data_IF_755689308136
#
_entry.id   IF_755689308136
#
_cell.length_a   1.000
_cell.length_b   1.000
_cell.length_c   1.000
_cell.angle_alpha   90.00
_cell.angle_beta   90.00
_cell.angle_gamma   90.00
#
_symmetry.space_group_name_H-M   'P 1'
#
loop_
_entity.id
_entity.type
_entity.pdbx_description
1 polymer ?
#
# COMPACT_ATOMS: atom_id res chain seq x y z
N UNK A 1 11.51 11.74 -44.78
CA UNK A 1 12.11 11.65 -43.15
C UNK A 1 11.92 10.64 -42.52
N UNK A 2 12.80 10.63 -41.71
CA UNK A 2 13.62 9.68 -40.39
C UNK A 2 12.96 10.04 -39.48
N UNK A 3 11.82 8.84 -39.15
CA UNK A 3 11.59 9.46 -37.72
C UNK A 3 12.75 9.44 -36.42
N UNK A 4 12.91 10.58 -36.27
CA UNK A 4 13.24 10.69 -34.58
C UNK A 4 12.29 10.19 -33.47
N UNK A 5 12.63 9.40 -33.14
CA UNK A 5 11.78 8.85 -31.96
C UNK A 5 12.22 9.04 -30.57
N UNK A 6 12.98 10.10 -30.39
CA UNK A 6 13.82 10.31 -29.48
C UNK A 6 14.48 9.54 -28.72
N UNK A 7 15.27 10.06 -27.92
CA UNK A 7 15.92 9.17 -26.99
C UNK A 7 14.98 8.05 -26.48
N UNK A 8 15.04 6.91 -26.64
CA UNK A 8 14.44 5.55 -25.45
C UNK A 8 14.46 5.42 -23.78
N UNK A 9 13.14 5.97 -23.78
CA UNK A 9 13.29 5.75 -22.09
C UNK A 9 13.66 4.36 -21.80
N UNK A 10 14.17 4.25 -20.54
CA UNK A 10 14.69 3.10 -19.67
C UNK A 10 13.57 1.80 -19.51
N UNK A 11 13.38 0.67 -19.82
CA UNK A 11 12.87 -0.29 -18.81
C UNK A 11 13.32 -0.43 -17.64
N UNK A 12 12.73 -0.69 -16.19
CA UNK A 12 12.85 -1.07 -15.19
C UNK A 12 14.19 -2.52 -15.45
N UNK A 13 14.34 -2.99 -15.94
CA UNK A 13 15.32 -4.25 -16.34
C UNK A 13 17.04 -2.88 -16.87
N UNK A 14 16.42 -1.88 -17.43
CA UNK A 14 18.10 -1.50 -17.85
C UNK A 14 18.28 -0.47 -17.20
N UNK A 15 17.31 -0.10 -16.52
CA UNK A 15 17.77 0.85 -15.16
C UNK A 15 18.51 -0.33 -14.09
N UNK A 16 18.03 -1.36 -14.21
CA UNK A 16 18.34 -2.35 -12.63
C UNK A 16 20.12 -2.66 -12.92
N UNK A 17 20.07 -2.86 -14.32
CA UNK A 17 21.69 -3.30 -14.77
C UNK A 17 22.24 -1.86 -14.47
N UNK A 18 22.01 -0.81 -14.87
CA UNK A 18 22.70 0.51 -15.13
C UNK A 18 23.07 0.87 -13.43
N UNK A 19 22.05 0.60 -12.60
CA UNK A 19 22.40 0.45 -11.25
C UNK A 19 23.22 -0.37 -10.62
N UNK A 20 23.16 -1.90 -11.33
CA UNK A 20 24.17 -2.84 -10.73
C UNK A 20 25.81 -2.01 -11.19
N UNK A 21 25.82 -1.54 -12.31
CA UNK A 21 27.26 -1.69 -12.92
C UNK A 21 27.87 0.30 -12.50
N UNK A 22 27.00 1.03 -11.32
CA UNK A 22 27.04 2.29 -11.36
C UNK A 22 27.21 2.41 -10.40
N UNK A 23 25.99 2.06 -9.36
CA UNK A 23 25.45 2.34 -8.53
C UNK A 23 24.04 3.95 -8.81
N UNK A 24 23.81 4.15 -7.52
CA UNK A 24 22.70 5.55 -7.78
C UNK A 24 22.93 6.16 -8.71
N UNK A 25 24.59 6.72 -8.87
CA UNK A 25 24.92 7.93 -9.59
C UNK A 25 24.52 7.55 -11.00
N UNK A 26 24.70 6.16 -11.31
CA UNK A 26 24.53 5.66 -12.83
C UNK A 26 22.94 6.27 -13.64
N UNK A 27 21.54 6.85 -12.53
CA UNK A 27 20.87 7.27 -12.60
C UNK A 27 20.81 9.24 -12.94
N UNK A 28 21.77 9.46 -14.13
CA UNK A 28 22.08 10.71 -14.66
C UNK A 28 21.23 11.73 -15.08
N UNK A 29 19.78 10.82 -14.90
CA UNK A 29 18.57 11.96 -15.83
C UNK A 29 17.25 11.58 -14.42
N UNK A 30 17.67 11.04 -13.35
CA UNK A 30 16.90 11.46 -11.91
C UNK A 30 16.90 12.74 -11.33
N UNK A 31 15.85 13.28 -11.90
CA UNK A 31 15.79 14.38 -10.73
C UNK A 31 15.28 14.49 -9.65
N UNK A 32 15.61 15.71 -8.54
CA UNK A 32 15.47 15.94 -7.33
C UNK A 32 14.15 16.57 -7.58
N UNK A 33 13.36 16.49 -6.96
CA UNK A 33 11.84 17.33 -6.78
C UNK A 33 11.33 18.33 -5.71
N UNK A 34 10.19 18.78 -4.88
CA UNK A 34 10.28 19.07 -3.37
C UNK A 34 10.43 18.19 -2.55
N UNK A 35 10.88 17.08 -2.36
CA UNK A 35 11.37 16.20 -1.41
C UNK A 35 12.99 15.87 -1.91
N UNK A 36 13.68 15.17 -1.15
CA UNK A 36 14.79 14.96 -1.17
C UNK A 36 15.16 13.78 -2.02
N UNK A 37 13.98 12.81 -2.58
CA UNK A 37 14.25 11.87 -2.99
C UNK A 37 14.56 12.23 -4.53
N UNK A 38 15.12 11.09 -5.29
CA UNK A 38 15.25 11.48 -7.09
C UNK A 38 14.30 10.48 -7.61
N UNK A 39 13.73 10.91 -8.85
CA UNK A 39 12.79 10.43 -9.63
C UNK A 39 13.47 10.02 -10.78
N UNK A 40 12.95 8.86 -11.42
CA UNK A 40 13.68 8.61 -12.61
C UNK A 40 12.56 7.87 -13.26
N UNK A 41 12.00 8.27 -14.08
CA UNK A 41 11.29 8.03 -15.51
C UNK A 41 11.78 6.56 -16.12
N UNK A 42 10.79 6.08 -16.09
CA UNK A 42 10.84 4.47 -16.96
C UNK A 42 9.67 4.25 -17.57
N UNK A 43 10.12 3.18 -18.81
CA UNK A 43 8.82 2.27 -19.57
C UNK A 43 8.58 0.48 -18.61
N UNK A 44 7.32 0.62 -18.53
CA UNK A 44 6.95 -0.90 -18.35
C UNK A 44 6.29 -1.56 -19.33
N UNK A 45 6.51 -3.03 -19.33
CA UNK A 45 5.90 -3.49 -20.50
C UNK A 45 4.55 -4.17 -19.94
N UNK A 46 4.35 -4.76 -18.95
CA UNK A 46 2.81 -4.64 -18.05
C UNK A 46 2.52 -4.03 -17.07
N UNK A 47 1.58 -3.54 -17.02
CA UNK A 47 0.69 -3.22 -15.99
C UNK A 47 0.35 -4.14 -14.87
N UNK A 48 -0.37 -4.80 -15.00
CA UNK A 48 -0.90 -6.40 -14.79
C UNK A 48 -0.06 -7.16 -14.38
N UNK A 49 0.31 -7.00 -13.11
CA UNK A 49 1.08 -8.66 -12.60
C UNK A 49 0.17 -9.50 -11.40
N UNK A 50 -0.04 -10.85 -12.48
CA UNK A 50 -0.14 -12.02 -11.85
C UNK A 50 0.12 -12.45 -10.42
N UNK A 51 -0.84 -12.85 -9.58
CA UNK A 51 -0.02 -12.87 -7.95
C UNK A 51 -0.61 -14.80 -8.06
N UNK A 52 -0.16 -15.17 -6.78
CA UNK A 52 -1.09 -16.91 -6.66
C UNK A 52 -1.12 -16.28 -4.62
N UNK A 53 -2.27 -17.03 -4.30
CA UNK A 53 -1.97 -16.95 -2.96
C UNK A 53 -2.75 -15.92 -2.29
N UNK A 54 -3.24 -14.63 -2.70
CA UNK A 54 -3.79 -13.74 -2.48
C UNK A 54 -5.21 -13.74 -2.57
N UNK A 55 -6.02 -12.68 -1.96
CA UNK A 55 -7.91 -12.83 -2.73
C UNK A 55 -7.67 -12.14 -3.53
N UNK A 56 -6.56 -11.70 -4.57
CA UNK A 56 -6.94 -11.22 -5.69
C UNK A 56 -5.94 -11.73 -6.68
N UNK A 57 -6.22 -11.23 -8.12
CA UNK A 57 -5.54 -12.47 -8.97
C UNK A 57 -4.57 -11.33 -9.46
N UNK A 58 -4.44 -9.96 -9.52
CA UNK A 58 -4.01 -8.89 -10.22
C UNK A 58 -3.18 -7.62 -9.34
N UNK A 59 -2.07 -7.53 -9.36
CA UNK A 59 -1.27 -6.04 -8.89
C UNK A 59 -1.58 -5.05 -10.20
N UNK A 60 -1.05 -3.75 -9.66
CA UNK A 60 -0.71 -2.91 -10.09
C UNK A 60 -0.17 -1.59 -9.19
N UNK A 61 1.30 -1.34 -9.80
CA UNK A 61 2.20 -0.76 -8.86
C UNK A 61 2.18 0.30 -10.26
N UNK A 62 1.98 1.49 -10.38
CA UNK A 62 2.71 2.64 -11.10
C UNK A 62 3.57 3.47 -11.00
N UNK A 63 4.50 3.27 -9.46
CA UNK A 63 5.79 3.53 -8.78
C UNK A 63 6.18 2.34 -8.66
N UNK A 64 7.52 2.93 -8.34
CA UNK A 64 8.46 1.70 -7.95
C UNK A 64 9.78 2.36 -6.52
N UNK A 65 9.53 2.01 -5.14
CA UNK A 65 9.96 2.91 -4.35
C UNK A 65 8.89 3.77 -3.57
N UNK A 66 8.96 4.17 -2.20
CA UNK A 66 8.23 5.12 -1.95
C UNK A 66 8.95 6.19 -0.82
N UNK A 67 8.52 7.48 -1.16
CA UNK A 67 9.11 8.14 -0.06
C UNK A 67 8.40 8.12 1.08
N UNK A 68 7.61 7.40 1.75
CA UNK A 68 6.74 7.22 2.69
C UNK A 68 7.92 6.96 4.48
N UNK A 69 8.89 5.92 3.53
CA UNK A 69 10.22 5.73 4.34
C UNK A 69 10.11 4.78 5.58
N UNK A 70 8.89 3.74 5.53
CA UNK A 70 8.66 2.93 6.67
C UNK A 70 9.65 2.16 7.08
N UNK A 71 9.76 2.71 8.07
CA UNK A 71 10.84 1.12 8.80
C UNK A 71 10.33 -0.65 8.43
N UNK A 72 9.10 -0.61 8.69
CA UNK A 72 8.43 -2.00 8.59
C UNK A 72 7.86 -2.34 6.94
N UNK A 73 8.56 -1.62 6.27
CA UNK A 73 7.70 -1.76 4.41
C UNK A 73 8.16 -2.89 4.49
N UNK A 74 7.16 -4.18 3.97
CA UNK A 74 7.52 -5.38 3.63
C UNK A 74 8.20 -4.86 1.79
N UNK A 75 7.76 -4.53 1.13
CA UNK A 75 8.35 -3.82 -0.48
C UNK A 75 9.45 -3.37 -0.09
N UNK A 76 10.00 -3.33 1.12
CA UNK A 76 11.80 -3.48 0.58
C UNK A 76 12.03 -4.88 0.10
N UNK A 77 11.71 -5.68 0.32
CA UNK A 77 12.15 -6.80 -0.16
C UNK A 77 12.13 -7.48 -1.50
N UNK A 78 10.85 -6.22 -2.22
CA UNK A 78 11.20 -5.88 -3.86
C UNK A 78 12.10 -5.50 -4.08
N UNK A 79 12.87 -5.00 -3.93
CA UNK A 79 14.21 -3.80 -3.78
C UNK A 79 15.39 -4.91 -4.56
N UNK A 80 15.66 -5.69 -3.28
CA UNK A 80 16.45 -6.63 -3.74
C UNK A 80 16.52 -7.52 -4.93
N UNK A 81 15.54 -7.72 -5.52
CA UNK A 81 15.54 -8.34 -6.76
C UNK A 81 16.54 -7.34 -7.95
N UNK A 82 16.61 -6.01 -7.56
CA UNK A 82 17.41 -4.94 -8.37
C UNK A 82 18.53 -5.03 -8.09
N UNK A 83 19.10 -5.15 -7.45
CA UNK A 83 20.47 -5.32 -6.44
C UNK A 83 21.03 -3.90 -5.82
N UNK A 84 19.81 -3.31 -5.58
CA UNK A 84 19.19 -1.96 -5.14
C UNK A 84 19.24 -2.30 -3.66
N UNK A 85 19.83 -1.71 -2.84
CA UNK A 85 20.18 -1.74 -1.24
C UNK A 85 18.86 -2.02 -0.60
N UNK A 86 18.38 -2.74 0.33
CA UNK A 86 17.16 -2.40 0.99
C UNK A 86 16.94 -1.46 1.59
N UNK A 87 18.24 -0.37 2.52
CA UNK A 87 18.22 0.51 2.84
C UNK A 87 17.66 1.79 2.44
N UNK A 88 18.27 2.80 2.52
CA UNK A 88 17.37 4.18 2.41
C UNK A 88 17.07 4.08 1.41
N UNK A 89 17.78 3.82 0.44
CA UNK A 89 17.53 3.94 -1.18
C UNK A 89 16.14 3.43 -2.15
N UNK A 90 15.68 2.38 -1.05
CA UNK A 90 13.94 2.56 -1.33
C UNK A 90 13.32 3.79 -1.46
N UNK A 91 13.54 4.66 -0.12
CA UNK A 91 12.85 5.78 -0.24
C UNK A 91 13.35 7.24 -0.94
N UNK A 92 14.57 6.65 -1.51
CA UNK A 92 15.48 8.10 -2.06
C UNK A 92 15.45 7.91 -3.64
N UNK A 93 15.13 6.84 -4.00
CA UNK A 93 14.84 6.57 -5.14
C UNK A 93 13.75 5.95 -6.00
N UNK A 94 12.67 7.05 -6.60
CA UNK A 94 11.62 6.26 -7.03
C UNK A 94 11.85 6.20 -8.79
N UNK A 95 11.17 5.00 -9.37
CA UNK A 95 10.92 4.57 -10.47
C UNK A 95 9.24 4.93 -10.92
N UNK A 96 9.36 5.86 -11.84
CA UNK A 96 7.96 6.49 -12.89
C UNK A 96 7.51 5.80 -13.61
N UNK A 97 6.88 4.98 -13.99
CA UNK A 97 6.39 4.17 -15.13
C UNK A 97 5.37 5.28 -15.87
N UNK A 98 5.76 5.80 -16.58
CA UNK A 98 4.99 6.46 -17.09
C UNK A 98 4.14 6.39 -18.53
N UNK A 99 4.13 5.21 -19.23
CA UNK A 99 3.35 5.00 -19.85
C UNK A 99 2.86 3.66 -19.08
N UNK A 100 2.68 3.56 -17.85
CA UNK A 100 1.54 2.66 -17.02
C UNK A 100 0.29 2.82 -17.44
N UNK A 101 -0.12 3.83 -17.68
CA UNK A 101 -1.62 3.91 -18.03
C UNK A 101 -2.16 3.58 -19.53
N UNK A 102 -1.30 3.87 -20.11
CA UNK A 102 -1.46 3.41 -21.70
C UNK A 102 -1.44 1.86 -21.70
N UNK A 103 -0.73 1.37 -20.90
CA UNK A 103 -0.07 -0.61 -21.17
C UNK A 103 -1.29 -0.82 -20.38
N UNK A 104 -1.97 -0.61 -18.83
CA UNK A 104 -2.95 -0.91 -18.47
C UNK A 104 -4.43 -0.91 -19.47
N UNK A 105 -5.05 0.59 -20.04
CA UNK A 105 -5.67 0.16 -21.14
C UNK A 105 -5.80 -0.81 -22.09
N UNK A 106 -4.65 -1.23 -23.10
CA UNK A 106 -4.44 -2.15 -24.35
C UNK A 106 -4.50 -3.65 -23.41
N UNK A 107 -4.19 -3.75 -21.45
CA UNK A 107 -4.35 -4.83 -21.39
C UNK A 107 -5.73 -5.15 -20.83
N UNK A 108 -6.80 -4.41 -20.75
CA UNK A 108 -8.02 -4.60 -19.99
C UNK A 108 -8.92 -4.40 -21.54
N UNK A 109 -8.60 -3.81 -22.34
CA UNK A 109 -9.44 -3.86 -23.53
C UNK A 109 -9.06 -5.15 -24.68
N UNK A 110 -8.04 -5.71 -23.76
CA UNK A 110 -7.64 -7.83 -24.40
C UNK A 110 -9.31 -8.24 -24.10
N UNK A 111 -10.17 -8.96 -25.43
CA UNK A 111 -11.24 -9.71 -25.38
C UNK A 111 -11.00 -10.92 -24.45
N UNK A 112 -10.36 -11.20 -23.89
CA UNK A 112 -9.50 -12.08 -22.53
C UNK A 112 -9.91 -11.70 -21.36
N UNK A 113 -9.74 -10.60 -21.14
CA UNK A 113 -9.94 -10.06 -19.68
C UNK A 113 -11.11 -10.68 -19.01
N UNK A 114 -11.00 -11.28 -17.80
CA UNK A 114 -11.85 -11.36 -16.76
C UNK A 114 -12.47 -10.43 -15.99
N UNK A 115 -11.94 -9.30 -15.88
CA UNK A 115 -12.33 -8.40 -14.97
C UNK A 115 -12.19 -9.20 -13.58
N UNK A 116 -10.90 -9.74 -13.28
CA UNK A 116 -10.66 -10.25 -12.04
C UNK A 116 -10.28 -8.84 -10.80
N UNK A 117 -11.06 -9.28 -9.78
CA UNK A 117 -10.35 -8.15 -8.67
C UNK A 117 -8.72 -7.64 -8.80
N UNK A 118 -8.21 -6.64 -9.41
CA UNK A 118 -6.96 -5.92 -9.09
C UNK A 118 -6.53 -5.24 -7.52
N UNK A 119 -5.29 -5.53 -7.47
CA UNK A 119 -4.96 -4.49 -6.38
C UNK A 119 -4.08 -3.61 -6.51
N UNK A 120 -4.22 -2.16 -6.53
CA UNK A 120 -3.63 -0.78 -6.28
C UNK A 120 -2.78 -0.79 -5.41
N UNK A 121 -1.64 -0.58 -5.39
CA UNK A 121 -0.37 -0.16 -3.79
C UNK A 121 -0.25 -0.96 -3.25
N UNK A 122 0.26 -2.16 -4.49
CA UNK A 122 1.11 -3.41 -2.87
C UNK A 122 1.91 -3.41 -3.05
N UNK A 123 3.27 -2.71 -3.84
CA UNK A 123 4.52 -2.62 -3.39
C UNK A 123 5.25 -1.04 -3.66
N UNK A 124 4.30 -0.21 -3.76
CA UNK A 124 4.27 1.43 -2.91
C UNK A 124 3.14 1.74 -2.78
N UNK A 125 3.23 3.40 -2.85
CA UNK A 125 2.00 4.06 -1.98
C UNK A 125 1.27 4.80 -3.42
N UNK A 126 0.54 4.40 -4.09
CA UNK A 126 0.06 4.85 -5.41
C UNK A 126 -0.39 6.82 -4.77
N UNK A 127 -0.14 7.15 -3.84
CA UNK A 127 -0.79 8.56 -3.05
C UNK A 127 0.05 9.05 -2.42
N UNK A 128 1.73 8.51 -3.30
CA UNK A 128 2.91 9.16 -2.21
C UNK A 128 2.79 10.62 -3.27
N UNK A 129 3.68 11.47 -2.05
CA UNK A 129 3.67 13.02 -2.36
C UNK A 129 3.67 13.09 -4.34
N UNK A 130 4.73 12.35 -5.01
CA UNK A 130 5.19 12.59 -6.26
C UNK A 130 3.83 12.30 -7.50
N UNK A 131 2.79 11.85 -6.53
CA UNK A 131 1.36 11.36 -7.62
C UNK A 131 0.81 12.65 -7.74
N UNK A 132 0.92 13.95 -7.07
CA UNK A 132 0.40 15.49 -7.26
C UNK A 132 0.80 16.06 -8.62
N UNK A 133 2.10 15.42 -9.08
CA UNK A 133 2.52 15.60 -10.45
C UNK A 133 2.01 15.44 -11.53
N UNK A 134 2.42 13.29 -11.64
CA UNK A 134 2.59 12.47 -12.85
C UNK A 134 0.74 12.09 -12.60
N UNK A 135 0.27 11.68 -11.79
CA UNK A 135 -1.57 11.30 -11.65
C UNK A 135 -1.58 10.29 -12.06
N UNK A 136 -0.23 9.15 -12.47
CA UNK A 136 -0.42 8.05 -12.90
C UNK A 136 -1.14 7.24 -12.16
N UNK A 137 -1.95 7.19 -10.68
CA UNK A 137 -3.24 6.57 -10.10
C UNK A 137 -4.15 6.75 -10.32
N UNK A 138 -4.58 8.24 -10.74
CA UNK A 138 -5.67 9.29 -11.23
C UNK A 138 -6.13 8.46 -12.36
N UNK A 139 -5.02 7.89 -13.73
CA UNK A 139 -5.63 7.25 -14.97
C UNK A 139 -5.45 6.35 -14.71
N UNK A 140 -4.62 5.54 -13.64
CA UNK A 140 -5.47 4.39 -13.58
C UNK A 140 -6.49 3.84 -13.22
N UNK A 141 -7.57 4.54 -12.17
CA UNK A 141 -8.43 4.43 -11.73
C UNK A 141 -9.58 5.01 -12.50
N UNK A 142 -9.20 5.61 -13.98
CA UNK A 142 -10.48 5.67 -14.78
C UNK A 142 -9.91 4.72 -15.75
N UNK A 143 -8.97 4.22 -16.08
CA UNK A 143 -8.82 2.89 -16.94
C UNK A 143 -9.34 2.15 -16.44
N UNK A 144 -9.07 1.34 -14.76
CA UNK A 144 -9.98 0.36 -14.37
C UNK A 144 -11.66 1.15 -14.84
N UNK A 145 -12.08 1.92 -14.56
CA UNK A 145 -13.36 2.43 -14.98
C UNK A 145 -13.96 1.93 -16.55
N UNK A 146 -13.19 2.55 -17.24
CA UNK A 146 -13.02 1.94 -18.81
C UNK A 146 -13.50 0.34 -18.86
N UNK A 147 -12.48 -0.13 -18.24
CA UNK A 147 -12.36 -1.77 -18.06
C UNK A 147 -13.47 -2.34 -17.49
N UNK A 148 -14.23 -1.83 -16.64
CA UNK A 148 -15.01 -2.19 -15.63
C UNK A 148 -14.14 -2.87 -14.45
N UNK A 149 -13.28 -2.65 -14.19
CA UNK A 149 -12.64 -3.76 -13.51
C UNK A 149 -12.32 -3.45 -11.35
N UNK A 150 -12.64 -4.31 -11.07
CA UNK A 150 -12.68 -4.47 -9.50
C UNK A 150 -11.86 -3.79 -8.80
N UNK A 151 -11.14 -2.59 -8.09
CA UNK A 151 -9.90 -3.35 -7.24
C UNK A 151 -9.72 -2.98 -5.71
N UNK A 152 -9.00 -3.40 -5.29
CA UNK A 152 -8.54 -3.19 -3.82
C UNK A 152 -7.40 -2.32 -4.02
N UNK A 153 -8.01 -0.51 -3.21
CA UNK A 153 -6.70 0.28 -3.26
C UNK A 153 -6.48 0.41 -2.13
N UNK A 154 -5.21 0.10 -1.63
CA UNK A 154 -4.10 0.63 -0.19
C UNK A 154 -3.59 1.39 -0.41
N UNK A 155 -3.42 2.93 0.71
CA UNK A 155 -3.22 4.12 0.45
C UNK A 155 -2.34 4.09 2.15
N UNK A 156 -1.03 4.88 2.45
CA UNK A 156 -1.28 5.97 3.22
C UNK A 156 -1.48 7.59 2.76
N UNK A 157 -1.66 8.06 1.73
CA UNK A 157 -1.52 9.54 1.22
C UNK A 157 -3.07 9.45 0.79
N UNK A 158 -3.44 10.83 1.70
CA UNK A 158 -4.65 11.88 2.21
C UNK A 158 -5.28 12.33 0.40
N UNK A 159 -4.04 12.34 -0.36
CA UNK A 159 -4.12 13.12 -1.71
C UNK A 159 -5.58 12.05 -2.68
N UNK A 160 -5.99 11.02 -2.17
CA UNK A 160 -6.67 9.90 -2.79
C UNK A 160 -8.32 10.49 -2.47
N UNK A 161 -8.57 12.04 -1.83
CA UNK A 161 -9.76 12.80 -1.61
C UNK A 161 -9.80 13.18 -2.79
N UNK A 162 -8.46 13.50 -3.63
CA UNK A 162 -8.78 14.36 -4.94
C UNK A 162 -9.58 13.36 -6.43
N UNK A 163 -9.26 12.15 -6.27
CA UNK A 163 -9.90 11.29 -7.11
C UNK A 163 -11.31 10.80 -6.52
N UNK A 164 -11.88 10.84 -4.85
CA UNK A 164 -13.46 10.70 -5.44
C UNK A 164 -13.99 10.70 -6.41
N UNK A 165 -14.15 11.82 -7.45
CA UNK A 165 -14.81 11.37 -8.30
C UNK A 165 -15.19 10.54 -9.26
N UNK A 166 -13.54 9.76 -9.63
CA UNK A 166 -13.27 8.68 -10.19
C UNK A 166 -13.84 7.46 -9.58
N UNK A 167 -13.39 7.40 -8.31
CA UNK A 167 -13.76 6.31 -7.04
C UNK A 167 -15.78 5.98 -7.43
N UNK A 168 -16.01 7.10 -7.35
CA UNK A 168 -17.82 7.09 -7.47
C UNK A 168 -17.92 6.72 -8.77
N UNK A 169 -17.44 6.62 -9.99
CA UNK A 169 -17.63 6.35 -11.26
C UNK A 169 -17.37 4.61 -10.91
N UNK A 170 -16.36 4.34 -10.57
CA UNK A 170 -15.70 3.13 -10.11
C UNK A 170 -16.58 2.39 -9.71
N UNK A 171 -17.30 2.78 -8.66
CA UNK A 171 -18.16 2.11 -7.56
C UNK A 171 -19.37 1.93 -8.53
N UNK A 172 -19.62 2.86 -9.20
CA UNK A 172 -20.51 2.44 -10.67
C UNK A 172 -20.83 1.40 -11.17
N UNK A 173 -19.91 1.20 -11.71
CA UNK A 173 -19.22 0.05 -12.32
C UNK A 173 -19.28 -1.35 -12.82
N UNK A 174 -18.22 -1.20 -11.37
CA UNK A 174 -17.94 -1.90 -10.61
C UNK A 174 -18.50 -2.77 -9.16
N UNK A 175 -18.80 -4.43 -8.81
CA UNK A 175 -18.67 -4.58 -7.57
C UNK A 175 -17.92 -4.91 -7.06
N UNK A 176 -17.39 -4.64 -5.22
CA UNK A 176 -16.58 -5.55 -4.56
C UNK A 176 -15.08 -4.39 -5.00
N UNK A 177 -15.12 -3.38 -5.26
CA UNK A 177 -13.99 -2.26 -5.45
C UNK A 177 -14.04 -1.75 -3.78
N UNK A 178 -12.32 -1.93 -3.08
CA UNK A 178 -12.75 -1.55 -2.14
C UNK A 178 -11.68 -0.59 -1.55
N UNK A 179 -11.48 0.28 -0.76
CA UNK A 179 -10.65 0.77 -0.34
C UNK A 179 -9.85 1.14 0.76
N UNK A 180 -8.85 0.92 1.09
CA UNK A 180 -8.32 0.73 2.44
C UNK A 180 -6.94 1.55 2.47
N UNK A 181 -7.46 2.48 3.75
CA UNK A 181 -6.38 3.39 4.28
C UNK A 181 -5.65 2.98 5.29
N UNK A 182 -4.40 3.17 5.21
CA UNK A 182 -3.34 2.21 6.10
C UNK A 182 -2.94 3.46 7.34
N UNK A 183 -3.69 3.30 9.02
CA UNK A 183 -3.53 3.58 9.94
C UNK A 183 -2.85 2.67 11.01
N UNK A 184 -1.96 2.63 11.20
CA UNK A 184 -1.23 1.69 12.06
C UNK A 184 -1.90 1.57 13.90
N UNK A 185 -1.45 3.27 13.59
CA UNK A 185 -1.74 3.62 15.13
C UNK A 185 -1.85 5.16 15.00
N UNK A 186 -3.08 5.72 15.73
CA UNK A 186 -3.26 7.16 16.11
C UNK A 186 -2.27 7.87 17.31
N UNK A 187 -1.03 6.98 17.78
CA UNK A 187 0.19 7.94 18.93
C UNK A 187 1.39 8.26 17.56
N UNK A 188 1.32 9.29 18.31
CA UNK A 188 2.25 10.75 17.77
C UNK A 188 3.67 9.69 17.64
N UNK A 189 3.75 9.44 18.52
CA UNK A 189 5.48 9.19 19.10
C UNK A 189 5.73 7.71 18.06
N UNK A 190 4.54 6.83 17.88
CA UNK A 190 4.82 5.97 17.46
C UNK A 190 4.46 5.47 15.97
N UNK A 191 3.96 6.86 15.45
CA UNK A 191 3.49 7.36 14.06
C UNK A 191 4.95 7.85 13.32
N UNK A 192 5.53 9.14 14.20
CA UNK A 192 6.92 9.65 13.60
C UNK A 192 8.04 8.65 13.38
N UNK A 193 8.11 7.61 14.57
CA UNK A 193 8.90 6.77 14.63
C UNK A 193 8.96 5.64 13.74
N UNK A 194 7.73 5.12 13.29
CA UNK A 194 7.93 4.33 12.60
C UNK A 194 7.92 4.57 10.76
N UNK A 195 6.97 5.82 10.54
CA UNK A 195 6.48 5.90 9.11
C UNK A 195 6.85 7.50 9.02
N UNK A 196 7.28 7.79 8.86
CA UNK A 196 8.41 8.98 9.25
C UNK A 196 7.67 10.15 8.11
N UNK A 197 8.09 9.52 7.10
CA UNK A 197 7.77 10.26 5.47
C UNK A 197 5.86 10.43 5.12
N UNK A 198 4.93 9.71 6.02
CA UNK A 198 3.79 9.23 5.22
C UNK A 198 3.04 11.10 6.37
N UNK A 199 1.72 11.07 5.98
CA UNK A 199 0.52 11.75 6.50
C UNK A 199 0.19 11.36 7.94
N UNK A 200 -0.24 12.81 8.38
CA UNK A 200 -0.83 12.28 9.82
C UNK A 200 -1.58 11.17 9.77
N UNK A 201 -1.88 10.35 11.22
CA UNK A 201 -2.67 9.15 10.95
C UNK A 201 -4.25 9.98 10.81
N UNK A 202 -4.12 11.17 11.86
CA UNK A 202 -6.04 11.64 11.60
C UNK A 202 -6.25 12.68 10.22
N UNK A 203 -4.70 13.28 9.99
CA UNK A 203 -5.13 13.45 8.08
C UNK A 203 -5.42 12.41 7.39
N UNK A 204 -5.00 11.23 7.37
CA UNK A 204 -5.97 9.84 6.73
C UNK A 204 -7.02 9.24 7.13
N UNK A 205 -7.01 9.52 8.19
CA UNK A 205 -8.98 9.26 9.29
C UNK A 205 -9.77 10.08 8.07
N UNK A 206 -9.53 11.27 7.99
CA UNK A 206 -9.85 12.66 7.42
C UNK A 206 -10.54 11.82 5.98
N UNK A 207 -9.41 11.85 5.25
CA UNK A 207 -9.68 10.88 3.88
C UNK A 207 -10.70 9.87 4.21
N UNK A 208 -10.47 8.92 4.81
CA UNK A 208 -11.60 8.65 5.05
C UNK A 208 -13.22 8.40 4.95
N UNK A 209 -13.55 9.66 6.47
CA UNK A 209 -14.57 9.89 6.27
C UNK A 209 -14.95 10.74 4.94
N UNK A 210 -14.20 11.59 4.61
CA UNK A 210 -14.32 11.78 3.04
C UNK A 210 -14.92 10.81 2.06
N UNK A 211 -14.35 10.20 1.87
CA UNK A 211 -14.47 8.85 0.83
C UNK A 211 -16.09 8.06 1.42
N UNK A 212 -16.05 7.90 2.60
CA UNK A 212 -17.32 7.47 3.60
C UNK A 212 -18.81 8.05 3.32
N UNK A 213 -18.97 9.74 3.16
CA UNK A 213 -19.47 10.19 3.26
C UNK A 213 -19.99 10.74 1.42
N UNK A 214 -18.60 9.90 0.59
CA UNK A 214 -18.82 10.00 -0.78
C UNK A 214 -19.78 8.53 -1.23
N UNK A 215 -20.00 8.15 -0.61
CA UNK A 215 -20.54 6.73 -0.71
C UNK A 215 -19.71 5.74 -1.58
N UNK A 216 -18.32 5.73 -0.90
CA UNK A 216 -17.26 4.67 -1.51
C UNK A 216 -17.20 3.98 -0.23
N UNK A 217 -17.07 2.77 -0.60
CA UNK A 217 -16.55 1.91 0.19
C UNK A 217 -15.01 1.57 0.96
N UNK A 218 -15.13 2.49 1.57
CA UNK A 218 -13.42 2.88 2.25
C UNK A 218 -13.19 2.20 3.91
N UNK A 219 -12.20 1.66 4.20
CA UNK A 219 -12.50 1.32 5.22
C UNK A 219 -10.39 1.38 5.96
N UNK A 220 -9.98 1.04 6.99
CA UNK A 220 -9.06 0.96 8.00
C UNK A 220 -8.50 -0.39 7.74
N UNK A 221 -6.85 0.04 7.16
CA UNK A 221 -5.62 -1.31 7.67
C UNK A 221 -5.06 -1.28 8.97
N UNK A 222 -5.13 -1.23 10.34
CA UNK A 222 -4.12 -1.14 11.13
C UNK A 222 -2.91 -2.21 10.78
N UNK A 223 -1.55 -1.92 9.80
CA UNK A 223 -1.64 -3.10 9.22
C UNK A 223 -0.02 -2.15 8.29
N UNK A 224 1.51 -2.25 9.59
CA UNK A 224 1.40 -3.62 10.58
C UNK A 224 1.30 -3.03 12.02
N UNK A 225 0.55 -3.92 12.97
CA UNK A 225 0.90 -3.72 14.65
C UNK A 225 2.08 -4.00 14.41
N UNK A 226 3.13 -3.36 15.51
CA UNK A 226 3.83 -3.36 15.49
C UNK A 226 3.99 -3.42 17.02
N UNK A 227 4.72 -4.73 17.60
CA UNK A 227 5.20 -4.89 18.96
C UNK A 227 5.46 -3.97 20.42
N UNK A 228 5.39 -3.68 21.14
CA UNK A 228 5.77 -2.57 22.07
C UNK A 228 5.38 -1.50 21.42
N UNK A 229 5.08 -0.91 20.41
CA UNK A 229 4.70 0.17 19.46
C UNK A 229 3.89 0.63 19.70
N UNK A 230 2.85 0.31 18.93
CA UNK A 230 1.54 0.12 18.63
C UNK A 230 0.21 -0.92 19.33
N UNK A 231 0.95 -1.45 20.13
CA UNK A 231 -0.09 -3.04 20.35
C UNK A 231 -0.50 -2.45 22.03
N UNK A 232 -0.32 -1.94 22.44
CA UNK A 232 -0.42 -1.77 24.09
C UNK A 232 -2.22 -1.20 23.69
N UNK A 233 -2.63 -2.06 24.95
CA UNK A 233 -4.45 -2.06 25.19
C UNK A 233 -5.05 -0.44 24.36
N UNK A 234 -4.15 0.14 25.21
CA UNK A 234 -4.80 1.92 25.75
C UNK A 234 -4.53 2.71 23.77
N UNK A 235 -3.41 1.88 23.20
CA UNK A 235 -3.08 2.88 21.97
C UNK A 235 -3.77 1.62 20.87
N UNK A 236 -4.12 0.53 21.18
CA UNK A 236 -5.19 0.16 19.98
C UNK A 236 -6.40 0.76 20.42
N UNK A 237 -7.28 1.06 21.22
CA UNK A 237 -8.17 1.53 22.03
C UNK A 237 -8.67 2.65 21.36
N UNK A 238 -7.40 3.84 21.59
CA UNK A 238 -7.10 4.93 20.76
C UNK A 238 -7.42 5.00 19.78
N UNK A 239 -6.96 3.89 18.60
CA UNK A 239 -6.87 4.30 17.56
C UNK A 239 -8.17 3.27 16.93
N UNK A 240 -8.61 2.43 17.16
CA UNK A 240 -9.78 1.69 16.95
C UNK A 240 -11.16 3.01 17.08
N UNK A 241 -10.86 3.14 18.32
CA UNK A 241 -11.94 4.30 18.54
C UNK A 241 -11.72 5.82 17.79
N UNK A 242 -10.72 6.66 17.57
CA UNK A 242 -10.42 7.19 16.10
C UNK A 242 -11.22 7.58 15.05
N UNK A 243 -11.08 5.56 14.54
CA UNK A 243 -11.13 4.82 13.08
C UNK A 243 -12.73 4.88 13.15
N UNK A 244 -13.25 4.50 14.42
CA UNK A 244 -14.74 4.70 14.47
C UNK A 244 -15.53 5.90 14.15
N UNK A 245 -15.02 6.81 15.09
CA UNK A 245 -15.52 8.18 14.87
C UNK A 245 -15.11 8.74 13.45
N UNK A 246 -14.30 8.53 13.14
CA UNK A 246 -14.13 9.05 11.66
C UNK A 246 -15.22 8.15 10.59
N UNK A 247 -15.88 7.20 10.80
CA UNK A 247 -17.22 6.10 10.13
C UNK A 247 -16.56 5.68 9.13
N UNK A 248 -15.02 4.79 9.52
CA UNK A 248 -14.62 4.14 8.70
C UNK A 248 -15.71 2.57 8.62
N UNK A 249 -15.92 2.15 6.79
CA UNK A 249 -16.84 1.07 6.95
C UNK A 249 -16.72 -0.52 7.35
N UNK A 250 -15.11 -0.51 7.47
CA UNK A 250 -14.46 -1.94 8.15
C UNK A 250 -12.86 -1.63 8.74
N UNK A 251 -12.41 -2.37 9.49
CA UNK A 251 -10.91 -2.43 10.05
C UNK A 251 -10.67 -3.79 10.12
N UNK A 252 -9.63 -3.78 9.25
CA UNK A 252 -8.29 -4.86 9.16
C UNK A 252 -7.31 -4.98 10.08
N UNK A 253 -6.87 -5.48 10.87
CA UNK A 253 -5.41 -5.58 11.22
C UNK A 253 -4.59 -6.93 10.71
N UNK A 254 -2.69 -6.39 10.63
CA UNK A 254 -2.43 -7.33 10.48
C UNK A 254 -0.64 -7.45 11.77
N UNK A 255 -0.45 -8.21 12.12
CA UNK A 255 0.88 -8.13 12.75
C UNK A 255 2.19 -7.56 12.30
N UNK A 256 3.23 -6.95 12.48
CA UNK A 256 4.68 -6.88 11.76
C UNK A 256 4.82 -8.02 11.21
N UNK A 257 5.20 -8.09 10.35
CA UNK A 257 5.95 -9.30 9.09
C UNK A 257 7.58 -8.81 8.90
N UNK A 258 8.11 -9.79 9.47
CA UNK A 258 10.01 -9.57 9.22
C UNK A 258 10.36 -10.54 7.99
N UNK A 259 10.92 -10.46 7.30
CA UNK A 259 11.75 -11.32 6.16
C UNK A 259 12.53 -10.73 5.15
N UNK A 260 13.69 -11.11 4.72
CA UNK A 260 14.90 -10.50 3.94
C UNK A 260 15.05 -9.01 4.31
N UNK A 261 14.91 -8.22 3.34
CA UNK A 261 15.05 -6.89 3.47
C UNK A 261 14.73 -6.19 4.51
N UNK A 262 13.20 -6.66 4.33
CA UNK A 262 12.43 -6.11 5.61
C UNK A 262 12.89 -6.44 6.89
N UNK A 263 13.14 -7.31 7.57
CA UNK A 263 14.06 -7.97 8.43
C UNK A 263 15.16 -6.58 8.95
N UNK A 264 16.32 -7.02 7.82
CA UNK A 264 17.14 -6.23 8.08
C UNK A 264 17.32 -4.89 7.79
N UNK A 265 16.20 -4.12 7.67
CA UNK A 265 16.42 -2.48 7.55
C UNK A 265 15.51 -2.48 9.41
N UNK A 266 14.09 -3.02 9.33
CA UNK A 266 13.57 -3.03 10.40
C UNK A 266 14.61 -3.35 11.65
N UNK A 267 15.52 -4.30 11.67
CA UNK A 267 16.47 -4.53 13.30
C UNK A 267 17.37 -3.20 13.44
N UNK A 268 17.92 -2.79 11.88
CA UNK A 268 18.95 -1.64 12.07
C UNK A 268 18.63 0.08 12.67
N UNK A 269 17.05 -0.83 11.95
CA UNK A 269 16.54 0.88 13.36
C UNK A 269 16.28 0.38 14.77
N UNK A 270 16.10 -0.91 15.21
CA UNK A 270 15.81 -0.97 16.68
C UNK A 270 17.14 -1.04 17.03
N UNK A 271 18.22 -1.28 16.47
CA UNK A 271 19.73 -1.32 17.05
C UNK A 271 20.43 0.29 17.36
N UNK A 272 19.80 1.12 16.29
CA UNK A 272 19.81 2.26 16.35
C UNK A 272 19.10 3.04 17.43
N UNK A 273 18.13 2.87 17.74
CA UNK A 273 17.06 4.02 18.16
C UNK A 273 16.27 3.00 19.26
N UNK A 274 16.59 1.78 19.20
CA UNK A 274 15.68 1.35 20.46
C UNK A 274 16.33 0.19 21.05
N UNK A 275 17.75 -0.05 21.29
CA UNK A 275 18.26 -0.97 21.79
C UNK A 275 18.15 -2.08 22.55
N UNK A 276 17.55 -1.55 23.48
CA UNK A 276 17.00 -2.70 24.36
C UNK A 276 15.64 -3.01 23.82
N UNK A 277 14.96 -3.52 22.79
CA UNK A 277 14.13 -4.05 22.16
C UNK A 277 14.59 -5.21 21.21
N UNK A 278 16.14 -4.85 20.94
CA UNK A 278 16.66 -5.92 19.76
C UNK A 278 16.23 -6.97 20.11
N UNK A 279 16.81 -7.66 21.80
CA UNK A 279 16.92 -8.81 22.14
C UNK A 279 15.41 -9.71 21.93
N UNK A 280 14.23 -8.41 22.54
CA UNK A 280 12.95 -9.24 22.55
C UNK A 280 12.41 -9.09 21.19
N UNK A 281 12.82 -8.65 19.89
CA UNK A 281 12.30 -8.95 19.05
C UNK A 281 13.49 -10.16 17.81
N UNK A 282 14.07 -10.71 18.31
CA UNK A 282 14.95 -11.83 17.72
C UNK A 282 14.26 -12.90 18.56
N UNK A 283 13.65 -12.41 19.60
CA UNK A 283 13.01 -13.87 20.41
C UNK A 283 12.13 -13.68 19.48
N UNK A 284 10.65 -12.50 19.30
CA UNK A 284 9.73 -12.54 19.17
C UNK A 284 9.48 -12.76 17.31
N UNK A 285 10.17 -12.61 16.88
CA UNK A 285 10.49 -12.92 15.46
C UNK A 285 11.70 -13.93 15.32
N UNK A 286 11.78 -14.78 15.72
CA UNK A 286 12.43 -15.91 15.45
C UNK A 286 11.89 -16.73 13.85
N UNK A 287 10.82 -16.20 13.75
CA UNK A 287 10.83 -16.45 12.27
C UNK A 287 9.51 -15.19 11.83
N UNK A 288 9.44 -15.33 10.36
CA UNK A 288 8.81 -14.05 9.61
C UNK A 288 7.51 -13.72 10.23
N UNK A 289 7.10 -14.04 11.23
CA UNK A 289 5.80 -13.91 11.79
C UNK A 289 5.81 -13.64 13.48
N UNK A 290 5.41 -13.38 13.99
CA UNK A 290 4.93 -13.66 15.50
C UNK A 290 4.52 -14.66 15.72
N UNK A 291 4.39 -15.22 17.17
CA UNK A 291 3.87 -16.47 17.85
C UNK A 291 2.42 -16.65 17.37
N UNK A 292 1.93 -17.47 17.08
CA UNK A 292 0.19 -17.48 17.06
C UNK A 292 -0.55 -17.05 18.05
N UNK A 293 0.05 -17.44 19.51
CA UNK A 293 -0.67 -17.23 20.90
C UNK A 293 -0.87 -15.80 20.52
N UNK A 294 0.94 -15.10 20.53
CA UNK A 294 0.76 -13.43 20.68
C UNK A 294 -0.15 -12.75 19.48
N UNK A 295 -0.45 -13.20 18.24
CA UNK A 295 -1.12 -12.70 16.84
C UNK A 295 -2.74 -12.90 17.64
N UNK A 296 -2.73 -13.72 18.09
CA UNK A 296 -4.35 -14.22 18.35
C UNK A 296 -4.96 -13.11 19.62
N UNK A 297 -4.01 -13.22 20.19
CA UNK A 297 -4.31 -12.11 21.94
C UNK A 297 -4.53 -10.67 21.15
N UNK A 298 -3.72 -10.37 20.65
CA UNK A 298 -3.61 -8.79 19.46
C UNK A 298 -4.93 -8.60 19.35
N UNK A 299 -5.51 -9.83 18.16
CA UNK A 299 -6.54 -9.68 17.27
C UNK A 299 -7.93 -9.89 18.03
N UNK A 300 -8.18 -10.37 19.19
CA UNK A 300 -8.87 -10.54 20.10
C UNK A 300 -9.09 -9.25 20.77
N UNK A 301 -8.12 -8.78 20.90
CA UNK A 301 -8.07 -7.32 21.87
C UNK A 301 -8.48 -6.17 20.64
N UNK A 302 -8.05 -6.29 19.66
CA UNK A 302 -8.94 -5.19 18.22
C UNK A 302 -10.46 -6.01 17.80
N UNK A 303 -10.77 -7.11 18.40
CA UNK A 303 -11.91 -7.47 17.85
C UNK A 303 -12.92 -7.02 18.72
N UNK A 304 -12.39 -7.35 19.95
CA UNK A 304 -13.17 -6.43 21.34
C UNK A 304 -13.28 -4.89 21.34
N UNK A 305 -12.53 -4.28 20.80
CA UNK A 305 -12.13 -2.62 20.80
C UNK A 305 -13.35 -3.29 19.27
N UNK A 306 -13.32 -2.80 18.51
CA UNK A 306 -14.03 -2.84 17.02
C UNK A 306 -15.92 -3.16 16.94
N UNK A 307 -16.19 -4.37 18.04
CA UNK A 307 -17.24 -4.81 18.80
C UNK A 307 -18.01 -3.31 19.92
N UNK A 308 -17.20 -2.82 20.81
CA UNK A 308 -17.42 -1.78 21.60
C UNK A 308 -17.67 -0.21 20.83
N UNK A 309 -16.99 0.18 19.72
CA UNK A 309 -16.80 1.11 19.56
C UNK A 309 -17.60 1.03 17.76
N UNK A 310 -18.57 -0.27 17.35
CA UNK A 310 -19.50 -0.17 16.08
C UNK A 310 -19.10 0.22 15.13
N UNK A 311 -17.63 -0.96 14.87
CA UNK A 311 -17.05 -0.65 13.35
C UNK A 311 -16.86 -1.90 12.56
N UNK A 312 -17.55 -3.32 13.44
CA UNK A 312 -17.68 -4.31 12.90
C UNK A 312 -18.74 -4.11 11.84
N UNK A 313 -18.91 -4.26 10.70
CA UNK A 313 -20.37 -4.30 10.15
C UNK A 313 -21.40 -3.49 9.45
N UNK A 314 -20.93 -2.27 9.16
CA UNK A 314 -20.96 -1.20 8.70
C UNK A 314 -21.80 -1.60 6.95
N UNK A 315 -20.68 -2.49 6.52
CA UNK A 315 -21.25 -3.29 5.10
C UNK A 315 -22.58 -3.83 5.08
N UNK A 316 -23.25 -4.66 6.31
CA UNK A 316 -24.10 -5.43 6.48
C UNK A 316 -25.24 -4.51 6.73
N UNK A 317 -25.19 -3.66 7.53
CA UNK A 317 -26.31 -2.81 8.11
C UNK A 317 -27.14 -2.31 7.07
N UNK A 318 -26.55 -1.72 5.82
CA UNK A 318 -27.34 -0.94 4.50
C UNK A 318 -27.49 -2.64 3.39
N UNK A 319 -26.68 -3.64 3.92
CA UNK A 319 -27.34 -4.67 2.64
C UNK A 319 -28.49 -5.49 3.34
N UNK A 320 -28.71 -4.71 4.52
CA UNK A 320 -30.01 -5.47 4.90
C UNK A 320 -31.56 -4.65 4.96
N UNK A 321 -31.15 -4.02 3.57
CA UNK A 321 -32.15 -3.12 2.96
C UNK A 321 -32.62 -2.90 1.41
N UNK A 322 -31.73 -4.32 0.97
CA UNK A 322 -31.63 -4.74 -0.25
C UNK A 322 -30.79 -5.87 -0.58
N UNK A 323 -32.03 -7.02 -0.55
CA UNK A 323 -31.46 -8.54 -1.63
C UNK A 323 -29.99 -9.32 -0.95
N UNK A 324 -29.90 -9.95 -0.30
CA UNK A 324 -28.90 -11.07 -0.56
C UNK A 324 -27.99 -11.11 -1.99
N UNK A 325 -26.67 -10.78 -1.44
CA UNK A 325 -25.44 -11.55 -2.35
C UNK A 325 -24.33 -11.87 -1.49
N UNK A 326 -23.00 -12.59 -1.69
CA UNK A 326 -22.50 -13.11 -1.45
C UNK A 326 -21.28 -12.60 -0.91
N UNK A 327 -21.21 -12.63 0.15
CA UNK A 327 -20.15 -12.56 1.68
C UNK A 327 -18.67 -12.33 1.15
N UNK A 328 -17.99 -12.13 1.01
CA UNK A 328 -15.79 -12.00 1.27
C UNK A 328 -15.74 -12.23 2.33
N UNK A 329 -15.19 -13.32 3.29
CA UNK A 329 -14.45 -12.61 4.79
C UNK A 329 -12.88 -11.37 4.75
N UNK A 330 -13.31 -11.00 5.57
CA UNK A 330 -12.12 -9.82 5.88
C UNK A 330 -10.92 -10.06 5.09
N UNK A 331 -9.75 -10.26 4.93
CA UNK A 331 -8.58 -11.11 4.08
C UNK A 331 -7.61 -10.89 5.08
N UNK A 332 -7.35 -12.43 5.34
CA UNK A 332 -6.47 -12.99 6.19
C UNK A 332 -5.02 -12.75 4.96
N UNK A 333 -4.31 -11.36 5.03
CA UNK A 333 -2.94 -11.10 3.91
C UNK A 333 -2.47 -12.18 3.96
N UNK A 334 -2.36 -13.23 3.40
CA UNK A 334 -1.29 -14.20 3.01
C UNK A 334 -0.34 -13.21 1.57
N UNK A 335 0.86 -12.85 1.99
CA UNK A 335 1.58 -12.46 0.92
C UNK A 335 2.19 -12.96 -0.16
N UNK A 336 1.61 -12.59 -1.12
CA UNK A 336 2.38 -12.67 -2.87
C UNK A 336 3.79 -13.20 -2.91
N UNK A 337 4.26 -14.71 -3.50
CA UNK A 337 5.00 -14.53 -4.37
C UNK A 337 4.76 -14.09 -5.96
N UNK A 338 5.29 -12.75 -6.00
CA UNK A 338 5.21 -12.38 -7.80
C UNK A 338 6.66 -13.66 -8.51
N UNK A 339 5.67 -13.91 -9.83
CA UNK A 339 6.07 -14.75 -10.87
C UNK A 339 6.82 -13.58 -11.45
N UNK A 340 7.97 -13.51 -11.50
CA UNK A 340 8.28 -12.66 -13.00
C UNK A 340 8.37 -13.30 -14.09
#
# INVERSE_FOLDING_TARGET
MLFDLGPRLLTTRDVARAVKDGGAEALTEAQRRADEARYQEIHCRSALNRVKGMPFSWTLNPYRGCTHACHYCFARRYQTHFELGSGDEFSSMIFVKTNFVDVLRRELDDPKWTRDLAALGTATDPYQPIEGHYKLSRGTLQALVAGRTPVGLITKGPMIVRDIDVLQDLSKVTTGSTIYVSVPTTDDDAWRRLEPGTAHPLQRLRAVRAMVDAGIEAGVLMSPLVPGFTTQPAKLEATVKAIADHGARFVGANLLFLDGGTRDHFMRFLASDFPALVDQYDRLYASKYAPKDYTERVRKTVGMLKARYGVQNRRRQDESEGESRVTAPAPEVAQATLQF
#
